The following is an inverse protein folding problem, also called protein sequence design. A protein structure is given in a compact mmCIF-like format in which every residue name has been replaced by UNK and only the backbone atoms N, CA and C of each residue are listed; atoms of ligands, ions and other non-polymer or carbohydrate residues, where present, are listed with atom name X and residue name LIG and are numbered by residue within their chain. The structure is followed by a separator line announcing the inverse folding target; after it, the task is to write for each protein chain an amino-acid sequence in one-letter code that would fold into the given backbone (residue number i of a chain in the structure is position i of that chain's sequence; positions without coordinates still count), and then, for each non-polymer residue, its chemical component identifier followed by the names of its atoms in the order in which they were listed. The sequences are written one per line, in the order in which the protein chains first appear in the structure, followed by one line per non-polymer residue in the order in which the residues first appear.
data_IF_234721515409
#
_entry.id   IF_234721515409
#
_cell.length_a   1.000
_cell.length_b   1.000
_cell.length_c   1.000
_cell.angle_alpha   90.00
_cell.angle_beta   90.00
_cell.angle_gamma   90.00
#
_symmetry.space_group_name_H-M   'P 1'
#
loop_
_entity.id
_entity.type
_entity.pdbx_description
1 polymer ?
#
# COMPACT_ATOMS: atom_id res chain seq x y z
N UNK A 1 38.67 9.66 15.38
CA UNK A 1 38.48 8.22 14.42
C UNK A 1 37.23 8.35 15.30
N UNK A 2 35.55 8.48 14.49
CA UNK A 2 34.54 8.45 15.05
C UNK A 2 33.26 8.88 14.71
N UNK A 3 33.30 8.40 12.82
CA UNK A 3 32.02 7.60 12.34
C UNK A 3 30.76 8.74 12.26
N UNK A 4 31.19 8.74 10.49
CA UNK A 4 30.64 9.94 9.83
C UNK A 4 28.92 8.95 9.85
N UNK A 5 28.09 9.33 11.02
CA UNK A 5 26.93 9.02 10.47
C UNK A 5 26.20 9.89 9.54
N UNK A 6 26.51 8.38 7.72
CA UNK A 6 25.59 8.82 6.79
C UNK A 6 24.07 8.39 6.98
N UNK A 7 23.93 9.97 7.57
CA UNK A 7 22.18 10.45 6.98
C UNK A 7 21.75 9.88 5.78
N UNK A 8 21.72 8.36 4.98
CA UNK A 8 21.24 8.18 4.26
C UNK A 8 20.03 8.75 3.91
N UNK A 9 19.90 9.58 2.40
CA UNK A 9 18.73 10.30 2.23
C UNK A 9 17.41 9.29 2.55
N UNK A 10 16.92 9.34 4.03
CA UNK A 10 15.33 8.47 4.09
C UNK A 10 14.62 9.44 2.92
N UNK A 11 14.18 8.43 2.03
CA UNK A 11 12.54 8.82 1.19
C UNK A 11 11.58 8.99 1.99
N UNK A 12 11.54 10.41 2.52
CA UNK A 12 10.14 10.96 3.14
C UNK A 12 9.31 10.20 3.25
N UNK A 13 8.84 9.59 1.67
CA UNK A 13 7.73 9.14 1.81
C UNK A 13 7.50 7.60 2.04
N UNK A 14 8.47 6.74 2.40
CA UNK A 14 8.81 5.23 2.73
C UNK A 14 8.51 4.78 4.48
N UNK A 15 9.08 6.53 5.63
CA UNK A 15 8.74 6.72 6.66
C UNK A 15 7.04 6.90 6.96
N UNK A 16 6.31 7.54 6.26
CA UNK A 16 4.84 7.63 6.13
C UNK A 16 4.25 6.56 6.28
N UNK A 17 4.55 5.53 5.20
CA UNK A 17 3.86 4.85 4.76
C UNK A 17 4.07 3.52 5.78
N UNK A 18 5.08 3.46 6.94
CA UNK A 18 5.17 2.51 7.92
C UNK A 18 4.27 3.19 9.44
N UNK A 19 4.55 4.66 9.29
CA UNK A 19 3.78 5.41 10.37
C UNK A 19 2.37 4.98 10.57
N UNK A 20 1.83 5.28 8.71
CA UNK A 20 0.24 4.94 8.94
C UNK A 20 -0.14 3.77 8.65
N UNK A 21 0.41 3.14 8.92
CA UNK A 21 -0.17 1.36 8.90
C UNK A 21 1.01 0.97 10.58
N UNK A 22 1.15 2.01 11.38
CA UNK A 22 1.66 1.87 12.92
C UNK A 22 2.39 0.23 12.76
N UNK A 23 3.76 0.57 11.93
CA UNK A 23 4.57 -0.80 12.40
C UNK A 23 5.51 0.29 11.87
N UNK A 24 7.15 -0.28 12.26
CA UNK A 24 8.38 0.00 12.38
C UNK A 24 9.24 0.17 11.12
N UNK A 25 9.73 0.89 10.72
CA UNK A 25 10.40 0.58 9.48
C UNK A 25 11.70 0.08 9.26
N UNK A 26 12.59 0.09 10.80
CA UNK A 26 13.54 -1.47 11.49
C UNK A 26 12.87 -2.83 11.28
N UNK A 27 11.89 -3.14 11.36
CA UNK A 27 11.30 -4.15 11.25
C UNK A 27 11.47 -4.66 9.77
N UNK A 28 11.90 -6.14 10.17
CA UNK A 28 11.91 -6.87 8.21
C UNK A 28 10.74 -7.41 8.40
N UNK A 29 10.25 -7.20 7.21
CA UNK A 29 8.71 -7.97 6.74
C UNK A 29 9.19 -9.55 7.02
N UNK A 30 7.94 -10.26 7.42
CA UNK A 30 8.05 -11.95 7.17
C UNK A 30 8.84 -11.87 5.52
N UNK A 31 8.82 -12.85 5.52
CA UNK A 31 8.86 -14.06 3.82
C UNK A 31 7.67 -14.08 3.27
N UNK A 32 7.72 -13.20 2.04
CA UNK A 32 6.27 -13.45 1.39
C UNK A 32 6.57 -14.13 -0.40
N UNK A 33 5.46 -14.71 -0.54
CA UNK A 33 5.02 -15.19 -1.80
C UNK A 33 4.41 -14.29 -2.76
N UNK A 34 4.50 -13.97 -3.81
CA UNK A 34 3.71 -12.93 -4.65
C UNK A 34 2.51 -14.62 -5.26
N UNK A 35 1.62 -14.03 -4.94
CA UNK A 35 0.46 -15.11 -5.68
C UNK A 35 0.22 -14.09 -6.92
N UNK A 36 -0.30 -12.89 -7.38
CA UNK A 36 -0.81 -12.23 -7.81
C UNK A 36 -0.29 -10.75 -7.83
N UNK A 37 0.41 -10.19 -9.14
CA UNK A 37 0.26 -9.15 -9.80
C UNK A 37 -0.15 -8.18 -10.56
N UNK A 38 -0.67 -6.99 -10.84
CA UNK A 38 -1.89 -6.71 -11.83
C UNK A 38 -1.31 -5.17 -12.12
N UNK A 39 -0.69 -4.76 -12.95
CA UNK A 39 -0.54 -3.39 -13.40
C UNK A 39 -1.69 -2.68 -13.65
N UNK A 40 -2.26 -1.91 -13.81
CA UNK A 40 -3.69 -1.07 -14.38
C UNK A 40 -2.85 -0.51 -15.64
N UNK A 41 -4.26 -0.34 -16.59
CA UNK A 41 -3.60 0.21 -18.14
C UNK A 41 -3.31 1.50 -17.89
N UNK A 42 -3.55 2.13 -17.09
CA UNK A 42 -3.53 3.65 -16.32
C UNK A 42 -1.72 3.75 -15.86
N UNK A 43 -0.98 2.61 -15.50
CA UNK A 43 0.22 2.31 -15.36
C UNK A 43 0.05 3.15 -13.81
N UNK A 44 -0.54 3.86 -13.60
CA UNK A 44 -0.91 4.55 -12.15
C UNK A 44 -1.46 3.81 -10.85
N UNK A 45 -2.31 2.27 -11.25
CA UNK A 45 -2.34 1.40 -10.01
C UNK A 45 -2.23 0.10 -10.15
N UNK A 46 -1.35 -0.01 -9.14
CA UNK A 46 -0.81 -1.70 -8.79
C UNK A 46 -1.40 -2.92 -7.68
N UNK A 47 -1.96 -2.96 -8.40
CA UNK A 47 -2.44 -4.99 -7.76
C UNK A 47 -1.38 -5.62 -6.70
N UNK A 48 -1.28 -6.55 -5.88
CA UNK A 48 -0.39 -7.17 -5.51
C UNK A 48 -1.18 -8.70 -4.66
N UNK A 49 -1.15 -9.43 -4.65
CA UNK A 49 -1.98 -10.47 -3.61
C UNK A 49 -0.19 -11.14 -3.35
N UNK A 50 -0.44 -11.39 -1.86
CA UNK A 50 1.17 -11.94 -1.73
C UNK A 50 0.44 -13.01 -0.29
N UNK A 51 1.09 -14.06 -0.11
CA UNK A 51 1.33 -15.01 0.85
C UNK A 51 2.63 -14.58 1.80
N UNK A 52 2.01 -14.84 3.51
CA UNK A 52 3.21 -14.43 4.21
C UNK A 52 3.74 -15.80 5.22
N UNK A 53 4.47 -15.89 5.39
CA UNK A 53 4.73 -16.83 6.69
C UNK A 53 4.92 -16.87 7.50
N UNK A 54 4.51 -15.65 8.35
CA UNK A 54 4.15 -15.25 9.61
C UNK A 54 2.56 -14.93 9.43
N UNK A 55 1.77 -15.45 10.94
CA UNK A 55 0.13 -15.15 10.87
C UNK A 55 0.20 -13.37 12.00
N UNK A 56 -1.08 -13.27 11.66
CA UNK A 56 -1.02 -11.87 12.56
C UNK A 56 -1.24 -10.41 11.68
N UNK A 57 -2.19 -9.66 12.27
CA UNK A 57 -2.25 -8.32 11.28
C UNK A 57 -1.04 -7.33 11.75
N UNK A 58 -0.40 -7.78 12.61
CA UNK A 58 1.56 -6.64 12.60
C UNK A 58 2.12 -7.47 11.65
N UNK A 59 2.29 -8.43 11.48
CA UNK A 59 2.82 -9.55 10.09
C UNK A 59 2.41 -9.10 9.15
N UNK A 60 0.95 -8.62 8.60
CA UNK A 60 0.43 -7.93 7.38
C UNK A 60 0.60 -6.92 6.83
N UNK A 61 0.55 -6.02 7.94
CA UNK A 61 0.60 -4.31 7.91
C UNK A 61 2.13 -4.22 7.63
N UNK A 62 3.39 -4.59 8.11
CA UNK A 62 4.61 -4.74 7.74
C UNK A 62 4.82 -5.33 5.96
N UNK A 63 4.41 -6.20 5.71
CA UNK A 63 4.48 -6.89 4.63
C UNK A 63 3.89 -5.90 2.92
N UNK A 64 2.28 -5.01 3.92
CA UNK A 64 1.63 -4.00 2.78
C UNK A 64 2.92 -2.53 3.03
N UNK A 65 3.71 -2.33 4.25
CA UNK A 65 4.13 -1.35 3.99
C UNK A 65 5.62 -1.29 3.20
N UNK A 66 6.03 -2.75 2.89
CA UNK A 66 7.01 -2.93 2.31
C UNK A 66 6.74 -2.90 1.05
N UNK A 67 5.65 -3.27 0.36
CA UNK A 67 4.37 -3.72 -0.73
C UNK A 67 4.65 -2.03 -1.65
N UNK A 68 4.20 -1.22 -0.48
CA UNK A 68 3.69 0.16 -0.94
C UNK A 68 4.95 1.02 -0.74
N UNK A 69 5.81 0.76 -0.22
CA UNK A 69 7.23 1.31 -0.47
C UNK A 69 7.79 1.28 -1.71
N UNK A 70 7.83 -0.03 -2.63
CA UNK A 70 7.98 -0.37 -3.34
C UNK A 70 7.53 -0.32 -4.50
N UNK A 71 6.23 0.67 -4.23
CA UNK A 71 5.75 1.59 -5.43
C UNK A 71 7.08 2.73 -6.00
N UNK A 72 6.99 2.63 -7.05
CA UNK A 72 7.96 3.77 -7.74
C UNK A 72 7.11 4.50 -8.44
N UNK A 73 7.83 5.96 -8.70
CA UNK A 73 7.43 6.86 -9.11
C UNK A 73 6.23 6.93 -10.01
N UNK A 74 6.17 5.42 -10.80
CA UNK A 74 4.55 5.35 -11.64
C UNK A 74 3.44 5.07 -11.00
N UNK A 75 3.40 4.85 -9.98
CA UNK A 75 2.28 4.06 -9.17
C UNK A 75 1.99 5.14 -8.12
N UNK A 76 1.19 5.85 -8.59
CA UNK A 76 0.38 6.78 -7.27
C UNK A 76 -0.31 6.38 -6.47
N UNK A 77 -1.17 4.85 -6.63
CA UNK A 77 -2.14 4.13 -5.81
C UNK A 77 -1.50 2.53 -5.90
N UNK A 78 -1.97 1.93 -4.88
CA UNK A 78 -1.48 0.54 -4.77
C UNK A 78 -2.80 -0.29 -4.08
N UNK A 79 -3.11 -1.25 -4.79
CA UNK A 79 -3.85 -2.25 -3.56
C UNK A 79 -3.22 -3.95 -3.28
N UNK A 80 -2.65 -3.65 -1.95
CA UNK A 80 -1.95 -5.22 -1.64
C UNK A 80 -2.48 -5.82 -0.56
N UNK A 81 -3.14 -6.97 -1.33
CA UNK A 81 -4.31 -8.25 -0.51
C UNK A 81 -2.68 -9.19 -0.22
N UNK A 82 -3.07 -9.45 1.43
CA UNK A 82 -2.00 -10.10 2.25
C UNK A 82 -2.62 -11.67 2.67
N UNK A 83 -2.38 -13.18 1.97
CA UNK A 83 -3.03 -14.19 2.79
C UNK A 83 -1.81 -14.59 3.88
N UNK A 84 -2.29 -14.74 4.80
CA UNK A 84 -0.85 -14.91 6.15
C UNK A 84 -1.09 -16.72 6.30
N UNK A 85 -0.68 -17.03 7.13
CA UNK A 85 0.24 -18.80 7.47
C UNK A 85 -1.29 -19.06 7.66
N UNK A 86 -1.81 -18.78 8.67
CA UNK A 86 -3.20 -19.34 9.02
C UNK A 86 -4.52 -18.41 7.90
N UNK A 87 -4.09 -18.58 6.93
CA UNK A 87 -4.92 -18.08 5.93
C UNK A 87 -6.19 -16.89 6.68
N UNK A 88 -5.80 -16.28 7.06
CA UNK A 88 -6.68 -14.91 7.36
C UNK A 88 -6.31 -13.91 6.31
N UNK A 89 -7.17 -13.53 5.85
CA UNK A 89 -6.69 -12.26 4.64
C UNK A 89 -6.82 -10.84 5.65
N UNK A 90 -5.94 -9.99 4.51
CA UNK A 90 -5.80 -8.80 4.70
C UNK A 90 -6.10 -7.75 3.67
N UNK A 91 -6.85 -6.74 3.55
CA UNK A 91 -6.41 -5.74 2.38
C UNK A 91 -6.00 -4.26 3.02
N UNK A 92 -5.08 -3.77 2.61
CA UNK A 92 -4.64 -2.65 2.16
C UNK A 92 -4.42 -1.90 0.56
N UNK A 93 -5.29 -0.51 0.80
CA UNK A 93 -5.05 0.41 -0.36
C UNK A 93 -4.50 1.79 0.42
N UNK A 94 -3.79 2.01 -0.68
CA UNK A 94 -2.45 3.15 -1.07
C UNK A 94 -3.26 4.38 -1.68
N UNK A 95 -3.91 5.59 -1.76
CA UNK A 95 -3.73 6.82 -2.15
C UNK A 95 -2.73 7.83 -1.84
N UNK A 96 -1.78 8.06 -3.11
CA UNK A 96 -0.48 8.49 -2.47
C UNK A 96 -0.60 10.90 -2.77
N UNK A 97 -1.57 11.03 -3.93
CA UNK A 97 -1.81 11.81 -4.64
C UNK A 97 -3.09 11.57 -5.55
N UNK A 98 -3.92 12.77 -6.23
CA UNK A 98 -5.06 12.65 -7.04
C UNK A 98 -5.29 11.95 -8.29
N UNK A 99 -3.59 11.71 -9.07
CA UNK A 99 -3.63 11.85 -10.27
C UNK A 99 -4.03 10.30 -10.64
N UNK A 100 -4.26 8.94 -10.10
CA UNK A 100 -5.04 7.77 -10.14
C UNK A 100 -6.17 8.18 -10.35
N UNK A 101 -6.73 9.02 -9.42
CA UNK A 101 -8.14 9.32 -9.26
C UNK A 101 -8.90 10.11 -10.32
N UNK A 102 -8.27 11.11 -10.59
CA UNK A 102 -8.38 11.87 -11.15
C UNK A 102 -8.66 11.49 -12.76
N UNK A 103 -7.55 10.27 -12.84
CA UNK A 103 -7.75 9.06 -14.76
C UNK A 103 -8.85 8.57 -14.34
N UNK A 104 -9.36 7.93 -13.41
CA UNK A 104 -10.67 7.34 -13.21
C UNK A 104 -11.74 8.14 -13.36
N UNK A 105 -12.12 9.15 -12.63
CA UNK A 105 -13.08 9.82 -12.60
C UNK A 105 -13.17 10.19 -14.01
N UNK A 106 -11.98 10.48 -15.27
CA UNK A 106 -12.22 10.87 -16.28
C UNK A 106 -12.61 9.68 -17.51
N UNK A 107 -12.43 8.40 -17.42
CA UNK A 107 -12.28 7.60 -17.88
C UNK A 107 -13.44 6.48 -17.90
N UNK A 108 -14.03 6.55 -16.31
CA UNK A 108 -15.66 5.61 -15.50
C UNK A 108 -14.23 4.17 -15.15
N UNK A 109 -14.56 3.97 -13.97
CA UNK A 109 -14.02 2.84 -13.39
C UNK A 109 -14.25 2.00 -13.68
N UNK A 110 -13.21 1.19 -14.58
CA UNK A 110 -13.40 -0.36 -15.97
C UNK A 110 -13.37 -1.63 -15.29
N UNK A 111 -12.83 -1.44 -14.36
CA UNK A 111 -12.30 -3.06 -13.19
C UNK A 111 -12.50 -2.65 -11.44
N UNK A 112 -12.90 -3.39 -10.89
CA UNK A 112 -13.30 -3.85 -9.06
C UNK A 112 -12.13 -2.94 -8.39
N UNK A 113 -10.57 -3.06 -8.82
CA UNK A 113 -9.40 -1.89 -8.02
C UNK A 113 -9.87 -0.97 -7.88
N UNK A 114 -10.26 -0.76 -9.44
CA UNK A 114 -10.42 1.18 -9.78
C UNK A 114 -11.50 1.71 -8.67
N UNK A 115 -12.76 0.59 -9.07
CA UNK A 115 -14.06 1.34 -7.93
C UNK A 115 -13.59 1.76 -6.58
N UNK A 116 -12.99 0.56 -6.00
CA UNK A 116 -12.26 0.36 -4.54
C UNK A 116 -11.33 1.67 -4.34
N UNK A 117 -11.02 2.03 -5.43
CA UNK A 117 -9.45 3.13 -5.06
C UNK A 117 -10.79 4.37 -4.73
N UNK A 118 -11.44 4.42 -5.66
CA UNK A 118 -12.64 5.61 -5.90
C UNK A 118 -13.42 5.76 -4.47
N UNK A 119 -14.00 4.88 -4.49
CA UNK A 119 -14.94 4.62 -3.25
C UNK A 119 -14.13 5.38 -2.06
N UNK A 120 -12.70 4.77 -1.54
CA UNK A 120 -11.91 4.89 -0.66
C UNK A 120 -11.28 6.95 -0.73
N UNK A 121 -11.36 6.84 -2.29
CA UNK A 121 -11.30 8.44 -2.08
C UNK A 121 -12.42 9.45 -1.74
N UNK A 122 -12.99 8.64 -2.18
CA UNK A 122 -14.70 10.07 -1.80
C UNK A 122 -15.02 9.74 -0.30
N UNK A 123 -14.24 8.51 -0.11
CA UNK A 123 -14.61 8.27 2.04
C UNK A 123 -13.49 9.24 2.46
N UNK A 124 -12.31 9.59 2.04
CA UNK A 124 -11.35 10.17 2.34
C UNK A 124 -11.49 11.70 2.07
N UNK A 125 -11.97 11.80 1.37
CA UNK A 125 -12.59 13.39 0.86
C UNK A 125 -13.56 14.08 2.05
N UNK A 126 -15.10 13.31 2.14
CA UNK A 126 -15.88 13.25 3.58
C UNK A 126 -15.42 13.57 4.58
N UNK A 127 -14.30 12.69 5.12
CA UNK A 127 -13.47 12.64 6.47
C UNK A 127 -13.04 14.03 6.05
N UNK A 128 -12.34 15.02 5.73
CA UNK A 128 -11.26 15.58 5.30
C UNK A 128 -9.93 15.36 5.73
N UNK A 129 -9.37 14.23 5.04
CA UNK A 129 -8.30 13.65 5.45
C UNK A 129 -7.24 13.67 4.43
N UNK A 130 -5.73 13.75 4.85
CA UNK A 130 -5.23 14.45 4.34
C UNK A 130 -4.27 13.11 3.45
N UNK A 131 -3.67 13.51 2.32
CA UNK A 131 -2.47 12.23 1.38
C UNK A 131 -0.95 12.26 2.23
N UNK A 132 -0.44 11.34 1.88
CA UNK A 132 -0.75 9.94 1.27
C UNK A 132 -2.16 9.05 2.10
N UNK A 133 -2.96 8.52 1.77
CA UNK A 133 -4.00 7.69 2.54
C UNK A 133 -4.32 6.07 2.20
N UNK A 134 -3.88 5.67 3.71
CA UNK A 134 -4.03 4.46 3.13
C UNK A 134 -5.04 3.69 4.28
N UNK A 135 -6.07 2.92 3.97
CA UNK A 135 -6.84 1.82 4.50
C UNK A 135 -5.98 0.58 4.82
N UNK A 136 -6.21 0.01 5.77
CA UNK A 136 -5.67 -1.42 5.90
C UNK A 136 -7.16 -2.47 6.89
N UNK A 137 -7.67 -3.14 6.28
CA UNK A 137 -8.99 -3.79 6.75
C UNK A 137 -8.42 -5.38 6.69
N UNK A 138 -9.26 -5.89 7.93
CA UNK A 138 -9.38 -7.92 7.62
C UNK A 138 -10.50 -7.90 6.83
N UNK A 139 -10.21 -8.93 6.09
CA UNK A 139 -10.99 -9.84 5.17
C UNK A 139 -11.54 -10.99 6.13
N UNK A 140 -12.78 -10.89 5.79
CA UNK A 140 -13.57 -11.86 6.86
C UNK A 140 -13.96 -12.71 5.29
#
# INVERSE_FOLDING_TARGET
MAAFLLAGCFNNGDSIIYEKLEVNDFDSPPKSTVLTRKEMTNKTLRYTEIKIEKAGEEAARLSVADGFSGLNDHFSSGIVDVIDSEAHKYRAIYIGNDNTVDYIKNNDPKNEYEKVVLELYDAMEEANEKMPYIEFTVVE
#
